data_IF_720453734127
#
_entry.id   IF_720453734127
#
_cell.length_a   1.000
_cell.length_b   1.000
_cell.length_c   1.000
_cell.angle_alpha   90.00
_cell.angle_beta   90.00
_cell.angle_gamma   90.00
#
_symmetry.space_group_name_H-M   'P 1'
#
loop_
_entity.id
_entity.type
_entity.pdbx_description
1 polymer ?
#
# COMPACT_ATOMS: atom_id res chain seq x y z
N UNK A 1 -2.30 -6.83 40.39
CA UNK A 1 -1.95 -8.01 39.34
C UNK A 1 -3.52 -7.75 38.60
N UNK A 2 -4.84 -8.23 38.63
CA UNK A 2 -5.79 -8.76 37.70
C UNK A 2 -5.92 -7.09 36.82
N UNK A 3 -6.81 -6.18 37.36
CA UNK A 3 -6.49 -4.69 36.68
C UNK A 3 -4.73 -4.49 35.80
N UNK A 4 -3.62 -4.79 35.92
CA UNK A 4 -2.94 -4.44 35.11
C UNK A 4 -2.80 -5.26 34.07
N UNK A 5 -3.65 -6.73 34.10
CA UNK A 5 -3.43 -7.93 33.03
C UNK A 5 -4.96 -7.48 32.32
N UNK A 6 -5.95 -6.57 32.79
CA UNK A 6 -6.93 -6.49 32.57
C UNK A 6 -6.70 -4.79 31.01
N UNK A 7 -5.79 -4.14 31.69
CA UNK A 7 -5.44 -3.36 30.93
C UNK A 7 -4.66 -3.38 29.72
N UNK A 8 -3.79 -4.70 30.08
CA UNK A 8 -2.93 -5.27 28.91
C UNK A 8 -3.99 -5.84 28.20
N UNK A 9 -4.78 -6.49 28.53
CA UNK A 9 -5.40 -6.92 27.65
C UNK A 9 -6.61 -6.21 26.32
N UNK A 10 -6.83 -5.04 27.01
CA UNK A 10 -7.31 -3.70 26.54
C UNK A 10 -6.38 -3.22 25.40
N UNK A 11 -5.70 -2.75 25.53
CA UNK A 11 -4.80 -2.09 25.19
C UNK A 11 -4.46 -3.24 23.56
N UNK A 12 -4.06 -4.59 23.86
CA UNK A 12 -4.04 -5.61 22.85
C UNK A 12 -5.11 -5.60 21.33
N UNK A 13 -6.42 -5.62 22.41
CA UNK A 13 -7.71 -5.49 21.46
C UNK A 13 -7.93 -3.87 20.64
N UNK A 14 -7.43 -3.07 21.58
CA UNK A 14 -7.98 -1.73 20.84
C UNK A 14 -6.87 -1.57 19.79
N UNK A 15 -4.98 -2.47 20.09
CA UNK A 15 -4.33 -2.51 18.68
C UNK A 15 -4.98 -2.95 18.00
N UNK A 16 -5.23 -4.11 18.11
CA UNK A 16 -5.54 -5.17 16.92
C UNK A 16 -6.91 -4.21 15.84
N UNK A 17 -7.72 -4.01 16.59
CA UNK A 17 -8.94 -2.88 16.10
C UNK A 17 -8.28 -1.85 15.22
N UNK A 18 -7.00 -1.28 15.82
CA UNK A 18 -6.83 -0.20 14.97
C UNK A 18 -5.95 -0.28 13.85
N UNK A 19 -5.69 -1.80 13.71
CA UNK A 19 -5.18 -2.43 12.73
C UNK A 19 -5.71 -2.76 11.63
N UNK A 20 -6.64 -3.49 12.04
CA UNK A 20 -7.83 -3.92 11.15
C UNK A 20 -8.65 -3.12 9.82
N UNK A 21 -8.72 -2.26 10.40
CA UNK A 21 -9.09 -0.88 9.67
C UNK A 21 -8.26 0.03 8.62
N UNK A 22 -7.09 -0.44 8.86
CA UNK A 22 -6.10 -0.06 7.70
C UNK A 22 -6.04 -0.58 6.53
N UNK A 23 -6.39 -0.21 5.29
CA UNK A 23 -6.88 -0.66 3.68
C UNK A 23 -6.00 -0.48 3.74
N UNK A 24 -4.69 -1.12 2.55
CA UNK A 24 -3.44 -0.48 1.72
C UNK A 24 -4.45 0.28 0.69
N UNK A 25 -3.61 1.66 0.59
CA UNK A 25 -4.29 2.57 -0.56
C UNK A 25 -3.82 2.13 -1.67
N UNK A 26 -4.57 1.81 -2.67
CA UNK A 26 -5.08 1.20 -4.16
C UNK A 26 -5.08 1.79 -4.97
N UNK A 27 -3.98 2.44 -5.94
CA UNK A 27 -4.41 3.40 -6.92
C UNK A 27 -4.60 3.23 -7.93
N UNK A 28 -6.26 3.88 -8.28
CA UNK A 28 -6.71 2.80 -9.24
C UNK A 28 -5.97 3.17 -10.75
N UNK A 29 -6.26 2.53 -11.25
CA UNK A 29 -5.77 2.72 -12.74
C UNK A 29 -6.38 3.22 -13.70
N UNK A 30 -6.13 4.59 -14.11
CA UNK A 30 -7.01 5.58 -14.82
C UNK A 30 -6.86 5.00 -16.32
N UNK A 31 -7.82 5.22 -16.59
CA UNK A 31 -7.72 5.39 -18.06
C UNK A 31 -6.70 3.75 -18.69
N UNK A 32 -6.62 2.48 -18.05
CA UNK A 32 -5.40 1.72 -18.32
C UNK A 32 -3.83 2.10 -18.59
N UNK A 33 -3.77 2.91 -18.49
CA UNK A 33 -2.18 3.52 -18.16
C UNK A 33 -2.18 3.73 -16.82
N UNK A 34 -1.23 2.92 -16.56
CA UNK A 34 -0.17 2.84 -14.86
C UNK A 34 0.87 3.68 -15.10
N UNK A 35 0.81 5.28 -14.73
CA UNK A 35 2.16 5.05 -14.41
C UNK A 35 3.68 5.01 -13.14
N UNK A 36 4.31 4.42 -13.03
CA UNK A 36 5.54 3.83 -12.23
C UNK A 36 6.74 4.98 -12.17
N UNK A 37 6.29 5.70 -11.22
CA UNK A 37 7.59 6.35 -11.01
C UNK A 37 9.08 5.43 -10.37
N UNK A 38 9.97 5.83 -11.01
CA UNK A 38 11.22 5.20 -10.88
C UNK A 38 12.25 6.19 -10.07
N UNK A 39 12.42 6.22 -8.51
CA UNK A 39 13.08 7.42 -7.93
C UNK A 39 13.54 6.76 -6.71
N UNK A 40 15.22 6.76 -6.90
CA UNK A 40 16.26 6.74 -5.62
C UNK A 40 15.87 5.00 -5.50
N UNK A 41 15.62 4.56 -6.38
CA UNK A 41 15.79 2.87 -6.83
C UNK A 41 14.33 2.02 -6.11
N UNK A 42 13.69 3.37 -5.94
CA UNK A 42 12.21 2.91 -5.23
C UNK A 42 11.01 2.64 -6.12
N UNK A 43 9.95 2.16 -6.58
CA UNK A 43 9.13 2.14 -7.37
C UNK A 43 7.66 2.30 -6.71
N UNK A 44 6.88 4.25 -7.05
CA UNK A 44 5.64 4.23 -6.70
C UNK A 44 5.01 4.33 -7.85
N UNK A 45 3.69 3.62 -7.76
CA UNK A 45 2.66 3.32 -6.63
C UNK A 45 3.72 1.67 -6.40
N UNK A 46 3.62 1.11 -5.31
CA UNK A 46 4.38 -0.23 -4.45
C UNK A 46 3.18 -1.40 -5.36
N UNK A 47 1.97 -0.99 -4.92
CA UNK A 47 0.74 -2.29 -4.75
C UNK A 47 -0.41 -1.14 -6.23
N UNK A 48 -0.64 -1.92 -7.48
CA UNK A 48 -1.30 -2.05 -8.86
C UNK A 48 -2.78 -2.87 -8.87
N UNK A 49 -3.40 -1.86 -8.64
CA UNK A 49 -4.62 -3.09 -8.97
C UNK A 49 -5.04 -3.15 -10.31
N UNK A 50 -5.49 -4.16 -11.41
CA UNK A 50 -5.96 -4.03 -12.47
C UNK A 50 -7.03 -4.76 -12.62
N UNK A 51 -8.05 -4.77 -13.65
CA UNK A 51 -9.12 -5.48 -14.02
C UNK A 51 -8.98 -6.51 -14.73
N UNK A 52 -9.01 -7.62 -14.34
CA UNK A 52 -8.78 -9.32 -14.92
C UNK A 52 -9.29 -9.13 -16.44
N UNK A 53 -8.66 -9.84 -17.05
CA UNK A 53 -8.71 -10.30 -18.74
C UNK A 53 -8.92 -8.88 -19.09
N UNK A 54 -8.01 -8.02 -19.18
CA UNK A 54 -7.94 -6.83 -19.58
C UNK A 54 -6.51 -6.33 -20.24
N UNK A 55 -5.92 -5.76 -21.29
CA UNK A 55 -4.81 -5.28 -21.35
C UNK A 55 -4.27 -4.02 -20.59
N UNK A 56 -3.25 -3.96 -19.28
CA UNK A 56 -3.00 -2.61 -18.87
C UNK A 56 -1.79 -2.47 -20.08
N UNK A 57 -1.34 -1.48 -19.50
CA UNK A 57 -0.27 -0.70 -20.51
C UNK A 57 1.18 0.02 -19.04
N UNK A 58 1.45 -0.40 -18.52
CA UNK A 58 2.51 0.25 -17.17
C UNK A 58 3.60 1.01 -18.18
N UNK A 59 3.24 2.52 -17.52
CA UNK A 59 4.92 3.41 -17.92
C UNK A 59 5.73 3.79 -16.81
N UNK A 60 7.12 3.11 -17.09
CA UNK A 60 7.93 3.47 -15.90
C UNK A 60 8.35 5.05 -16.07
N UNK A 61 8.42 5.96 -15.49
CA UNK A 61 8.99 7.22 -15.58
C UNK A 61 10.50 7.12 -14.50
N UNK A 62 11.67 6.90 -15.15
CA UNK A 62 12.84 7.05 -14.01
C UNK A 62 13.15 8.64 -13.59
N UNK A 63 13.32 8.84 -12.52
CA UNK A 63 14.04 10.04 -12.83
C UNK A 63 15.10 10.04 -11.78
N UNK A 64 15.91 9.09 -11.72
CA UNK A 64 16.97 8.26 -11.48
C UNK A 64 18.33 8.51 -12.66
N UNK A 65 19.67 9.57 -12.63
CA UNK A 65 20.25 9.73 -13.69
C UNK A 65 20.68 7.83 -14.34
N UNK A 66 21.13 8.24 -15.31
CA UNK A 66 21.77 6.87 -15.85
C UNK A 66 23.01 6.75 -16.08
N UNK A 67 23.60 5.73 -15.32
CA UNK A 67 24.93 5.83 -14.93
C UNK A 67 25.79 6.02 -16.75
#
# INVERSE_FOLDING_TARGET
MLYINLMGAGLIVLIAWWFWWRTPTVHPSQEGKIEIRVANGSYTPAHIQVPAHQSVTLTFIRDDASP
#
